data_IF_649126398701
#
_entry.id   IF_649126398701
#
_cell.length_a   1.000
_cell.length_b   1.000
_cell.length_c   1.000
_cell.angle_alpha   90.00
_cell.angle_beta   90.00
_cell.angle_gamma   90.00
#
_symmetry.space_group_name_H-M   'P 1'
#
loop_
_entity.id
_entity.type
_entity.pdbx_description
1 polymer ?
2 non-polymer ?
#
# COMPACT_ATOMS: atom_id res chain seq x y z
N UNK A 3 3.26 -9.80 13.20
CA UNK A 3 2.38 -8.59 13.14
C UNK A 3 2.43 -7.86 14.48
N UNK A 4 3.60 -7.46 14.89
CA UNK A 4 3.79 -6.73 16.19
C UNK A 4 3.12 -5.37 16.20
N UNK A 5 2.74 -4.90 17.35
CA UNK A 5 2.09 -3.56 17.44
C UNK A 5 3.07 -2.49 16.96
N UNK A 6 4.34 -2.72 17.12
CA UNK A 6 5.35 -1.73 16.69
C UNK A 6 5.87 -2.08 15.29
N UNK A 7 6.09 -1.08 14.47
CA UNK A 7 6.58 -1.35 13.10
C UNK A 7 7.95 -0.67 12.89
N UNK A 8 9.03 -1.38 13.14
CA UNK A 8 10.39 -0.81 12.98
C UNK A 8 10.80 -0.75 11.51
N UNK A 9 11.85 -0.04 11.18
CA UNK A 9 12.27 0.05 9.77
C UNK A 9 12.70 -1.32 9.24
N UNK A 10 12.13 -1.75 8.16
CA UNK A 10 12.50 -3.06 7.57
C UNK A 10 12.55 -2.93 6.04
N UNK A 11 13.50 -3.56 5.40
CA UNK A 11 13.58 -3.47 3.91
C UNK A 11 13.46 -4.86 3.30
N UNK A 12 12.52 -5.06 2.43
CA UNK A 12 12.35 -6.40 1.79
C UNK A 12 12.12 -6.22 0.28
N UNK A 13 12.60 -7.15 -0.50
CA UNK A 13 12.41 -7.05 -1.98
C UNK A 13 12.02 -8.42 -2.54
N UNK A 14 11.29 -8.44 -3.62
CA UNK A 14 10.88 -9.75 -4.21
C UNK A 14 10.58 -9.57 -5.70
N UNK A 15 10.68 -10.61 -6.47
CA UNK A 15 10.40 -10.50 -7.93
C UNK A 15 9.01 -11.08 -8.21
N UNK A 16 8.22 -10.38 -8.97
CA UNK A 16 6.85 -10.88 -9.29
C UNK A 16 6.62 -10.82 -10.80
N UNK A 17 5.64 -11.53 -11.29
CA UNK A 17 5.39 -11.50 -12.76
C UNK A 17 4.55 -10.27 -13.14
N UNK A 18 5.18 -9.19 -13.50
CA UNK A 18 4.40 -7.97 -13.88
C UNK A 18 5.35 -6.88 -14.35
N UNK A 19 4.83 -5.89 -15.03
CA UNK A 19 5.68 -4.77 -15.50
C UNK A 19 5.50 -3.62 -14.51
N UNK A 20 6.46 -2.74 -14.40
CA UNK A 20 6.31 -1.62 -13.44
C UNK A 20 5.08 -0.78 -13.80
N UNK A 21 4.86 -0.57 -15.07
CA UNK A 21 3.66 0.21 -15.47
C UNK A 21 2.42 -0.53 -14.99
N UNK A 22 2.44 -1.83 -15.07
CA UNK A 22 1.28 -2.63 -14.60
C UNK A 22 1.09 -2.43 -13.10
N UNK A 23 2.15 -2.45 -12.37
CA UNK A 23 2.05 -2.29 -10.90
C UNK A 23 1.24 -1.05 -10.58
N UNK A 24 1.50 0.04 -11.25
CA UNK A 24 0.74 1.26 -10.96
C UNK A 24 -0.59 1.27 -11.70
N UNK A 25 -0.65 0.68 -12.85
CA UNK A 25 -1.94 0.66 -13.57
C UNK A 25 -2.97 -0.04 -12.69
N UNK A 26 -2.58 -1.11 -12.08
CA UNK A 26 -3.52 -1.84 -11.19
C UNK A 26 -3.81 -1.02 -9.93
N UNK A 27 -2.81 -0.38 -9.39
CA UNK A 27 -2.99 0.42 -8.14
C UNK A 27 -4.14 1.44 -8.30
N UNK A 28 -4.18 2.14 -9.39
CA UNK A 28 -5.26 3.14 -9.56
C UNK A 28 -6.47 2.50 -10.23
N UNK A 29 -6.40 1.27 -10.62
CA UNK A 29 -7.56 0.64 -11.30
C UNK A 29 -8.40 -0.22 -10.33
N UNK A 30 -7.80 -1.00 -9.46
CA UNK A 30 -8.65 -1.86 -8.56
C UNK A 30 -7.81 -2.71 -7.59
N UNK A 31 -6.95 -2.12 -6.82
CA UNK A 31 -6.11 -2.89 -5.85
C UNK A 31 -6.97 -3.68 -4.85
N UNK A 32 -8.12 -3.18 -4.51
CA UNK A 32 -8.99 -3.91 -3.53
C UNK A 32 -9.64 -5.14 -4.20
N UNK A 33 -10.06 -4.99 -5.43
CA UNK A 33 -10.73 -6.12 -6.13
C UNK A 33 -9.86 -7.39 -6.13
N UNK A 34 -8.55 -7.26 -6.02
CA UNK A 34 -7.70 -8.49 -6.03
C UNK A 34 -8.37 -9.58 -5.16
N UNK A 35 -9.07 -9.17 -4.14
CA UNK A 35 -9.75 -10.16 -3.25
C UNK A 35 -10.52 -11.18 -4.11
N UNK A 36 -10.29 -12.46 -3.92
CA UNK A 36 -11.00 -13.53 -4.70
C UNK A 36 -12.43 -13.76 -4.18
N UNK A 37 -13.26 -14.36 -5.00
CA UNK A 37 -14.68 -14.66 -4.65
C UNK A 37 -14.80 -15.62 -3.47
N UNK A 38 -13.78 -16.41 -3.22
CA UNK A 38 -13.83 -17.37 -2.08
C UNK A 38 -12.74 -17.02 -1.07
N UNK A 39 -12.98 -17.27 0.19
CA UNK A 39 -11.96 -16.94 1.23
C UNK A 39 -11.63 -15.45 1.15
N UNK A 40 -11.90 -14.71 2.19
CA UNK A 40 -11.61 -13.25 2.15
C UNK A 40 -10.34 -12.93 2.94
N UNK A 41 -9.38 -12.31 2.31
CA UNK A 41 -8.11 -11.96 3.01
C UNK A 41 -8.39 -10.82 3.98
N UNK A 42 -9.32 -9.97 3.66
CA UNK A 42 -9.63 -8.82 4.56
C UNK A 42 -10.89 -9.11 5.37
N UNK A 43 -10.85 -8.92 6.65
CA UNK A 43 -12.05 -9.18 7.49
C UNK A 43 -13.17 -8.24 7.06
N UNK A 44 -12.83 -7.03 6.71
CA UNK A 44 -13.86 -6.06 6.26
C UNK A 44 -14.03 -6.19 4.75
N UNK A 45 -15.21 -6.01 4.25
CA UNK A 45 -15.42 -6.14 2.78
C UNK A 45 -15.09 -4.81 2.11
N UNK A 46 -14.07 -4.78 1.30
CA UNK A 46 -13.72 -3.52 0.58
C UNK A 46 -14.88 -3.16 -0.34
N UNK A 47 -15.19 -1.90 -0.45
CA UNK A 47 -16.34 -1.49 -1.31
C UNK A 47 -15.87 -0.64 -2.50
N UNK A 48 -15.06 0.34 -2.26
CA UNK A 48 -14.58 1.18 -3.38
C UNK A 48 -13.26 1.85 -3.02
N UNK A 49 -12.65 2.53 -3.94
CA UNK A 49 -11.37 3.20 -3.64
C UNK A 49 -11.16 4.37 -4.59
N UNK A 50 -10.70 5.47 -4.10
CA UNK A 50 -10.43 6.64 -4.98
C UNK A 50 -8.94 6.66 -5.27
N UNK A 51 -8.54 6.89 -6.48
CA UNK A 51 -7.09 6.88 -6.80
C UNK A 51 -6.75 7.99 -7.78
N UNK A 52 -5.79 8.81 -7.46
CA UNK A 52 -5.40 9.91 -8.40
C UNK A 52 -3.87 9.89 -8.59
N UNK A 53 -3.36 10.04 -9.79
CA UNK A 53 -1.88 10.06 -10.03
C UNK A 53 -1.27 11.46 -9.88
N UNK A 54 -0.21 11.58 -9.11
CA UNK A 54 0.42 12.91 -8.88
C UNK A 54 1.50 12.82 -7.79
N UNK A 55 2.13 13.94 -7.48
CA UNK A 55 3.17 13.95 -6.41
C UNK A 55 2.48 14.38 -5.11
N UNK A 56 2.85 13.84 -3.98
CA UNK A 56 2.12 14.23 -2.74
C UNK A 56 0.70 13.73 -2.97
N UNK A 57 0.62 12.65 -3.68
CA UNK A 57 -0.67 12.08 -4.10
C UNK A 57 -1.45 11.41 -2.96
N UNK A 58 -2.65 10.95 -3.26
CA UNK A 58 -3.47 10.30 -2.20
C UNK A 58 -4.32 9.16 -2.77
N UNK A 59 -4.47 8.12 -2.00
CA UNK A 59 -5.31 6.95 -2.38
C UNK A 59 -6.41 6.80 -1.33
N UNK A 60 -7.56 6.30 -1.70
CA UNK A 60 -8.68 6.19 -0.71
C UNK A 60 -9.35 4.81 -0.78
N UNK A 61 -9.93 4.38 0.31
CA UNK A 61 -10.62 3.05 0.35
C UNK A 61 -12.03 3.24 0.92
N UNK A 62 -12.99 2.53 0.41
CA UNK A 62 -14.37 2.66 0.93
C UNK A 62 -14.72 1.41 1.73
N UNK A 63 -15.21 1.57 2.94
CA UNK A 63 -15.60 0.35 3.72
C UNK A 63 -17.13 0.29 3.75
N UNK A 64 -17.70 -0.87 3.55
CA UNK A 64 -19.18 -0.97 3.54
C UNK A 64 -19.77 -0.32 4.79
N UNK A 65 -19.13 -0.47 5.91
CA UNK A 65 -19.64 0.18 7.15
C UNK A 65 -18.73 1.37 7.43
N UNK A 66 -17.68 1.50 6.68
CA UNK A 66 -16.74 2.62 6.89
C UNK A 66 -16.79 3.59 5.72
N UNK A 67 -16.89 4.84 6.03
CA UNK A 67 -16.93 5.92 5.02
C UNK A 67 -15.64 5.89 4.18
N UNK A 68 -15.51 6.80 3.25
CA UNK A 68 -14.30 6.86 2.39
C UNK A 68 -13.17 7.48 3.22
N UNK A 69 -11.97 7.00 3.10
CA UNK A 69 -10.87 7.58 3.90
C UNK A 69 -9.55 7.46 3.14
N UNK A 70 -8.60 8.34 3.44
CA UNK A 70 -7.28 8.26 2.77
C UNK A 70 -6.35 7.47 3.68
N UNK A 71 -5.74 6.43 3.18
CA UNK A 71 -4.84 5.60 4.04
C UNK A 71 -3.38 5.78 3.64
N UNK A 72 -3.07 6.63 2.70
CA UNK A 72 -1.65 6.76 2.32
C UNK A 72 -1.40 8.07 1.57
N UNK A 73 -0.20 8.23 1.08
CA UNK A 73 0.18 9.46 0.33
C UNK A 73 1.27 9.07 -0.66
N UNK A 74 1.75 10.01 -1.40
CA UNK A 74 2.84 9.72 -2.38
C UNK A 74 3.93 10.79 -2.22
N UNK A 75 5.09 10.59 -2.76
CA UNK A 75 6.18 11.60 -2.63
C UNK A 75 6.49 12.21 -4.00
N UNK A 76 6.67 11.36 -4.97
CA UNK A 76 6.98 11.84 -6.35
C UNK A 76 7.00 10.63 -7.28
N UNK A 77 6.61 10.80 -8.51
CA UNK A 77 6.61 9.65 -9.46
C UNK A 77 7.81 9.74 -10.39
N UNK A 78 8.66 8.74 -10.38
CA UNK A 78 9.84 8.75 -11.28
C UNK A 78 9.56 7.78 -12.45
N UNK A 79 9.71 8.21 -13.68
CA UNK A 79 9.42 7.37 -14.87
C UNK A 79 9.66 5.89 -14.60
N UNK A 80 8.97 5.03 -15.31
CA UNK A 80 9.06 3.55 -15.15
C UNK A 80 10.44 3.12 -14.65
N UNK A 81 10.68 3.27 -13.38
CA UNK A 81 11.99 2.87 -12.82
C UNK A 81 12.00 3.07 -11.30
N UNK A 82 11.43 4.15 -10.81
CA UNK A 82 11.46 4.35 -9.32
C UNK A 82 10.27 5.19 -8.85
N UNK A 83 9.69 4.81 -7.74
CA UNK A 83 8.56 5.59 -7.19
C UNK A 83 8.69 5.68 -5.66
N UNK A 84 8.66 6.87 -5.13
CA UNK A 84 8.75 7.04 -3.65
C UNK A 84 7.39 7.49 -3.16
N UNK A 85 7.00 7.17 -1.94
CA UNK A 85 5.64 7.61 -1.51
C UNK A 85 5.56 7.86 -0.01
N UNK A 86 4.78 8.84 0.39
CA UNK A 86 4.58 9.12 1.84
C UNK A 86 3.21 8.58 2.24
N UNK A 87 3.01 8.20 3.47
CA UNK A 87 1.68 7.65 3.86
C UNK A 87 0.87 8.68 4.67
N UNK A 88 -0.36 8.92 4.28
CA UNK A 88 -1.20 9.91 5.03
C UNK A 88 -2.39 9.19 5.69
N UNK A 89 -2.25 8.81 6.93
CA UNK A 89 -3.39 8.14 7.64
C UNK A 89 -3.34 8.48 9.13
N UNK A 90 -4.45 8.41 9.81
CA UNK A 90 -4.46 8.72 11.26
C UNK A 90 -4.48 7.42 12.07
N UNK A 91 -4.37 7.53 13.36
CA UNK A 91 -4.36 6.31 14.22
C UNK A 91 -5.65 5.50 14.04
N UNK A 92 -6.77 6.17 13.88
CA UNK A 92 -8.06 5.42 13.72
C UNK A 92 -8.59 5.53 12.29
N UNK A 93 -7.73 5.44 11.31
CA UNK A 93 -8.20 5.54 9.90
C UNK A 93 -8.99 6.84 9.71
N UNK A 94 -8.46 7.94 10.17
CA UNK A 94 -9.16 9.24 10.01
C UNK A 94 -8.25 10.20 9.25
N UNK A 95 -8.82 11.17 8.58
CA UNK A 95 -7.98 12.13 7.82
C UNK A 95 -7.79 13.41 8.63
N UNK A 96 -6.69 14.10 8.44
CA UNK A 96 -6.43 15.36 9.19
C UNK A 96 -5.68 16.34 8.29
N UNK A 97 -5.77 17.61 8.59
CA UNK A 97 -5.08 18.67 7.78
C UNK A 97 -3.59 18.36 7.62
N UNK A 98 -3.00 17.70 8.58
CA UNK A 98 -1.55 17.35 8.48
C UNK A 98 -1.27 16.19 9.42
N UNK A 99 -0.31 15.36 9.09
CA UNK A 99 0.02 14.21 9.96
C UNK A 99 1.31 14.48 10.72
N UNK A 100 1.24 14.53 12.02
CA UNK A 100 2.47 14.77 12.82
C UNK A 100 3.26 13.47 12.89
N UNK A 101 2.60 12.36 12.72
CA UNK A 101 3.28 11.04 12.78
C UNK A 101 3.44 10.47 11.37
N UNK A 102 3.68 11.31 10.41
CA UNK A 102 3.82 10.81 9.01
C UNK A 102 5.27 10.40 8.75
N UNK A 103 5.45 9.33 8.01
CA UNK A 103 6.83 8.84 7.70
C UNK A 103 7.01 8.76 6.19
N UNK A 104 8.23 8.69 5.71
CA UNK A 104 8.46 8.62 4.24
C UNK A 104 8.91 7.21 3.86
N UNK A 105 8.45 6.71 2.74
CA UNK A 105 8.84 5.35 2.30
C UNK A 105 9.51 5.42 0.93
N UNK A 106 10.54 4.66 0.72
CA UNK A 106 11.23 4.68 -0.60
C UNK A 106 10.97 3.36 -1.31
N UNK A 107 10.42 3.41 -2.50
CA UNK A 107 10.13 2.15 -3.24
C UNK A 107 10.72 2.26 -4.65
N UNK A 108 11.34 1.20 -5.14
CA UNK A 108 11.93 1.26 -6.51
C UNK A 108 11.23 0.23 -7.39
N UNK A 109 10.81 0.64 -8.57
CA UNK A 109 10.13 -0.30 -9.49
C UNK A 109 10.95 -0.43 -10.77
N UNK A 110 11.31 -1.63 -11.17
CA UNK A 110 12.09 -1.80 -12.43
C UNK A 110 11.43 -2.91 -13.26
N UNK A 111 11.21 -2.69 -14.54
CA UNK A 111 10.56 -3.69 -15.42
C UNK A 111 11.48 -4.86 -15.78
N UNK A 112 11.03 -6.06 -15.53
CA UNK A 112 11.86 -7.25 -15.87
C UNK A 112 11.10 -8.11 -16.87
N UNK A 113 11.70 -8.42 -17.98
CA UNK A 113 10.99 -9.26 -18.98
C UNK A 113 9.65 -8.61 -19.34
N UNK A 114 8.97 -9.13 -20.32
CA UNK A 114 7.66 -8.55 -20.71
C UNK A 114 6.68 -8.69 -19.53
N UNK A 115 6.91 -9.64 -18.67
CA UNK A 115 5.98 -9.83 -17.51
C UNK A 115 6.78 -10.12 -16.24
N UNK A 116 7.77 -9.31 -15.94
CA UNK A 116 8.57 -9.53 -14.69
C UNK A 116 8.72 -8.20 -13.96
N UNK A 117 8.53 -8.19 -12.67
CA UNK A 117 8.65 -6.91 -11.91
C UNK A 117 9.52 -7.12 -10.67
N UNK A 118 10.52 -6.29 -10.51
CA UNK A 118 11.39 -6.37 -9.32
C UNK A 118 11.11 -5.12 -8.48
N UNK A 119 10.68 -5.29 -7.25
CA UNK A 119 10.34 -4.10 -6.43
C UNK A 119 11.10 -4.11 -5.11
N UNK A 120 11.57 -2.97 -4.70
CA UNK A 120 12.29 -2.86 -3.40
C UNK A 120 11.53 -1.87 -2.52
N UNK A 121 10.77 -2.35 -1.59
CA UNK A 121 9.99 -1.42 -0.71
C UNK A 121 10.65 -1.33 0.66
N UNK A 122 10.93 -0.13 1.10
CA UNK A 122 11.57 0.02 2.44
C UNK A 122 10.84 1.10 3.24
N UNK A 123 10.21 0.74 4.31
CA UNK A 123 9.50 1.75 5.14
C UNK A 123 10.39 2.07 6.34
N UNK A 124 10.51 3.30 6.73
CA UNK A 124 11.41 3.64 7.87
C UNK A 124 10.77 4.59 8.87
N UNK A 125 11.16 4.47 10.11
CA UNK A 125 10.64 5.36 11.18
C UNK A 125 9.12 5.37 11.19
N UNK A 126 8.50 4.28 10.82
CA UNK A 126 7.02 4.24 10.84
C UNK A 126 6.57 4.24 12.30
N UNK A 127 7.30 3.56 13.15
CA UNK A 127 6.94 3.50 14.59
C UNK A 127 6.59 4.90 15.08
N UNK A 128 6.88 5.90 14.31
CA UNK A 128 6.55 7.27 14.74
C UNK A 128 5.09 7.31 15.17
N UNK A 129 4.25 6.54 14.52
CA UNK A 129 2.81 6.52 14.91
C UNK A 129 2.61 5.60 16.11
N UNK A 130 3.48 4.63 16.27
CA UNK A 130 3.36 3.68 17.43
C UNK A 130 1.89 3.40 17.74
N UNK A 131 1.58 3.19 18.99
CA UNK A 131 0.17 2.90 19.38
C UNK A 131 -0.41 1.81 18.47
N UNK A 132 -1.59 2.01 17.96
CA UNK A 132 -2.20 0.99 17.07
C UNK A 132 -1.61 1.12 15.67
N UNK A 133 -0.31 1.22 15.57
CA UNK A 133 0.33 1.37 14.24
C UNK A 133 -0.02 0.16 13.37
N UNK A 134 0.30 -1.03 13.81
CA UNK A 134 -0.03 -2.22 12.99
C UNK A 134 -1.54 -2.27 12.77
N UNK A 135 -2.30 -1.76 13.69
CA UNK A 135 -3.78 -1.77 13.51
C UNK A 135 -4.07 -1.08 12.18
N UNK A 136 -3.41 0.01 11.92
CA UNK A 136 -3.61 0.71 10.64
C UNK A 136 -3.24 -0.26 9.53
N UNK A 137 -2.15 -0.96 9.70
CA UNK A 137 -1.73 -1.96 8.69
C UNK A 137 -2.81 -3.03 8.61
N UNK A 138 -3.47 -3.31 9.71
CA UNK A 138 -4.53 -4.35 9.67
C UNK A 138 -5.51 -4.00 8.56
N UNK A 139 -5.74 -2.73 8.33
CA UNK A 139 -6.66 -2.36 7.22
C UNK A 139 -6.02 -2.81 5.91
N UNK A 140 -4.76 -2.57 5.74
CA UNK A 140 -4.07 -3.03 4.51
C UNK A 140 -3.99 -4.55 4.59
N UNK A 141 -3.95 -5.09 5.78
CA UNK A 141 -3.92 -6.57 5.97
C UNK A 141 -2.67 -7.18 5.34
N UNK A 142 -1.67 -7.45 6.15
CA UNK A 142 -0.42 -8.08 5.63
C UNK A 142 -0.07 -9.28 6.50
N UNK A 143 -0.77 -10.37 6.34
CA UNK A 143 -0.54 -11.61 7.13
C UNK A 143 0.90 -12.10 7.03
N UNK A 144 1.45 -12.60 8.10
CA UNK A 144 2.85 -13.10 8.06
C UNK A 144 2.99 -14.17 6.98
N UNK A 145 2.07 -15.10 6.91
CA UNK A 145 2.09 -16.20 5.90
C UNK A 145 2.13 -15.66 4.46
N UNK A 146 1.56 -14.52 4.24
CA UNK A 146 1.56 -13.93 2.87
C UNK A 146 1.71 -12.42 2.95
N UNK A 147 2.57 -11.86 2.15
CA UNK A 147 2.77 -10.39 2.19
C UNK A 147 1.98 -9.73 1.05
N UNK A 148 1.93 -8.43 1.03
CA UNK A 148 1.19 -7.73 -0.06
C UNK A 148 1.75 -8.17 -1.40
N UNK A 149 3.03 -8.39 -1.48
CA UNK A 149 3.64 -8.81 -2.75
C UNK A 149 3.07 -10.17 -3.16
N UNK A 150 2.78 -11.01 -2.21
CA UNK A 150 2.23 -12.37 -2.52
C UNK A 150 0.77 -12.30 -2.98
N UNK A 151 -0.07 -11.66 -2.23
CA UNK A 151 -1.52 -11.61 -2.61
C UNK A 151 -1.73 -10.85 -3.90
N UNK A 152 -1.10 -9.72 -4.07
CA UNK A 152 -1.31 -8.93 -5.32
C UNK A 152 -0.55 -9.55 -6.49
N UNK A 153 0.59 -10.14 -6.25
CA UNK A 153 1.36 -10.74 -7.39
C UNK A 153 0.63 -11.99 -7.91
N UNK A 154 0.16 -12.81 -7.04
CA UNK A 154 -0.54 -14.06 -7.46
C UNK A 154 -1.77 -13.72 -8.31
N UNK A 155 -2.55 -12.77 -7.88
CA UNK A 155 -3.77 -12.39 -8.65
C UNK A 155 -3.37 -11.77 -9.98
N UNK A 156 -2.34 -10.97 -9.99
CA UNK A 156 -1.93 -10.33 -11.27
C UNK A 156 -1.46 -11.41 -12.25
#
# INVERSE_FOLDING_TARGET
>A
GSMPEEIPDVRKSVVVAASVEHCFEVFTSRPADWWPPSHVLVKKERAGLAFEPFVGGRYYEWDIDGTEIVWGRILEWDPPHRLAMTWRIDGHWQSVPDDDRASEIEVDFVPNGSGGTRVELAHVKLHRHGDGAWNIHKALDGPSPGETLARFANVILE
#
